data_IF_149146906687
#
_entry.id   IF_149146906687
#
_cell.length_a   1.000
_cell.length_b   1.000
_cell.length_c   1.000
_cell.angle_alpha   90.00
_cell.angle_beta   90.00
_cell.angle_gamma   90.00
#
_symmetry.space_group_name_H-M   'P 1'
#
loop_
_entity.id
_entity.type
_entity.pdbx_description
1 polymer ?
2 non-polymer ?
3 non-polymer ?
4 water ?
#
# COMPACT_ATOMS: atom_id res chain seq x y z
N UNK A 1 -12.86 -12.77 -10.07
CA UNK A 1 -13.10 -14.18 -9.99
C UNK A 1 -12.59 -15.13 -11.07
N UNK A 2 -11.77 -14.77 -12.08
CA UNK A 2 -11.14 -15.75 -12.95
C UNK A 2 -9.92 -16.27 -12.18
N UNK A 3 -9.74 -17.57 -12.01
CA UNK A 3 -8.64 -18.15 -11.27
C UNK A 3 -7.86 -19.00 -12.26
N UNK A 4 -6.55 -18.87 -12.35
CA UNK A 4 -5.82 -19.66 -13.34
C UNK A 4 -5.19 -20.93 -12.79
N UNK A 5 -5.29 -22.00 -13.53
CA UNK A 5 -4.82 -23.30 -13.10
C UNK A 5 -3.38 -23.74 -12.87
N UNK A 6 -2.46 -22.81 -12.78
CA UNK A 6 -1.06 -23.22 -12.95
C UNK A 6 -0.22 -22.25 -12.17
N UNK A 7 -0.88 -21.54 -11.25
CA UNK A 7 -0.23 -20.54 -10.43
C UNK A 7 -0.37 -20.98 -8.98
N UNK A 8 0.36 -20.34 -8.10
CA UNK A 8 0.31 -20.58 -6.67
C UNK A 8 -0.26 -19.31 -6.07
N UNK A 9 -1.07 -19.40 -5.02
CA UNK A 9 -1.76 -18.24 -4.51
C UNK A 9 -1.56 -18.03 -3.02
N UNK A 10 -1.49 -16.76 -2.61
CA UNK A 10 -1.44 -16.41 -1.22
C UNK A 10 -2.84 -15.95 -0.79
N UNK A 11 -3.21 -16.18 0.48
CA UNK A 11 -4.45 -15.68 1.10
C UNK A 11 -4.64 -14.19 0.92
N UNK A 12 -3.56 -13.42 0.89
CA UNK A 12 -3.69 -11.99 0.70
C UNK A 12 -3.86 -11.62 -0.77
N UNK A 13 -4.14 -12.59 -1.65
CA UNK A 13 -4.49 -12.43 -3.05
C UNK A 13 -3.43 -12.02 -4.04
N UNK A 14 -2.27 -12.66 -3.91
CA UNK A 14 -1.15 -12.48 -4.83
C UNK A 14 -0.97 -13.86 -5.48
N UNK A 15 -0.48 -13.88 -6.70
CA UNK A 15 -0.21 -15.12 -7.40
C UNK A 15 1.28 -15.21 -7.64
N UNK A 16 1.78 -16.42 -7.85
CA UNK A 16 3.18 -16.65 -8.19
C UNK A 16 3.14 -17.61 -9.39
N UNK A 17 3.96 -17.32 -10.41
CA UNK A 17 4.16 -18.17 -11.56
C UNK A 17 5.63 -18.50 -11.49
N UNK A 18 5.94 -19.74 -11.21
CA UNK A 18 7.32 -20.18 -11.10
C UNK A 18 7.73 -20.86 -12.40
N UNK A 19 8.66 -20.31 -13.19
CA UNK A 19 9.09 -20.96 -14.43
C UNK A 19 10.60 -21.08 -14.20
N UNK A 20 11.11 -22.28 -13.98
CA UNK A 20 12.54 -22.51 -13.78
C UNK A 20 13.08 -21.85 -12.51
N UNK A 21 14.08 -20.97 -12.67
CA UNK A 21 14.69 -20.30 -11.54
C UNK A 21 14.22 -18.87 -11.33
N UNK A 22 13.12 -18.44 -11.95
CA UNK A 22 12.56 -17.16 -11.65
C UNK A 22 11.09 -17.39 -11.32
N UNK A 23 10.53 -16.43 -10.59
CA UNK A 23 9.15 -16.47 -10.19
C UNK A 23 8.63 -15.07 -10.45
N UNK A 24 7.46 -14.96 -11.08
CA UNK A 24 6.80 -13.69 -11.39
C UNK A 24 5.63 -13.59 -10.40
N UNK A 25 5.44 -12.40 -9.84
CA UNK A 25 4.42 -12.12 -8.84
C UNK A 25 3.50 -11.00 -9.33
N UNK A 26 2.19 -11.08 -9.03
CA UNK A 26 1.21 -10.05 -9.30
C UNK A 26 0.02 -10.23 -8.36
N UNK A 27 -1.07 -9.50 -8.50
CA UNK A 27 -2.23 -9.68 -7.63
C UNK A 27 -3.35 -10.32 -8.47
N UNK A 28 -4.30 -11.02 -7.86
CA UNK A 28 -5.26 -11.77 -8.64
C UNK A 28 -6.40 -10.93 -9.20
N UNK A 29 -7.21 -11.59 -10.04
CA UNK A 29 -8.40 -10.97 -10.58
C UNK A 29 -9.36 -10.65 -9.45
N UNK A 30 -9.47 -11.49 -8.41
CA UNK A 30 -10.35 -11.19 -7.28
C UNK A 30 -9.87 -9.93 -6.58
N UNK A 31 -8.55 -9.79 -6.41
CA UNK A 31 -8.01 -8.61 -5.77
C UNK A 31 -8.33 -7.37 -6.59
N UNK A 32 -8.09 -7.29 -7.91
CA UNK A 32 -8.33 -6.01 -8.59
C UNK A 32 -9.80 -5.67 -8.61
N UNK A 33 -10.65 -6.70 -8.72
CA UNK A 33 -12.08 -6.47 -8.80
C UNK A 33 -12.63 -5.87 -7.52
N UNK A 34 -12.09 -6.27 -6.36
CA UNK A 34 -12.48 -5.69 -5.09
C UNK A 34 -11.82 -4.36 -4.82
N UNK A 35 -10.64 -4.02 -5.36
CA UNK A 35 -10.05 -2.72 -5.07
C UNK A 35 -10.70 -1.61 -5.86
N UNK A 36 -11.17 -1.96 -7.06
CA UNK A 36 -11.74 -0.99 -7.96
C UNK A 36 -10.63 -0.51 -8.85
N UNK A 37 -10.84 0.63 -9.50
CA UNK A 37 -9.87 1.20 -10.44
C UNK A 37 -8.52 1.51 -9.80
N UNK A 38 -7.46 0.89 -10.32
CA UNK A 38 -6.11 1.08 -9.84
C UNK A 38 -5.52 2.29 -10.57
N UNK A 39 -5.12 3.27 -9.75
CA UNK A 39 -4.59 4.52 -10.26
C UNK A 39 -3.09 4.71 -10.01
N UNK A 40 -2.41 3.90 -9.19
CA UNK A 40 -0.98 4.06 -8.98
C UNK A 40 -0.43 2.78 -8.36
N UNK A 41 0.86 2.48 -8.57
CA UNK A 41 1.53 1.27 -8.08
C UNK A 41 2.91 1.70 -7.61
N UNK A 42 3.36 1.21 -6.47
CA UNK A 42 4.69 1.49 -5.95
C UNK A 42 5.47 0.16 -5.93
N UNK A 43 6.61 0.08 -6.60
CA UNK A 43 7.37 -1.17 -6.73
C UNK A 43 8.75 -1.06 -6.07
N UNK A 44 9.42 -2.15 -5.65
CA UNK A 44 10.79 -2.12 -5.19
C UNK A 44 11.80 -1.85 -6.32
N UNK A 45 13.05 -1.80 -5.89
CA UNK A 45 14.17 -1.53 -6.74
C UNK A 45 14.80 -2.88 -7.09
N UNK A 46 15.40 -3.06 -8.27
CA UNK A 46 16.16 -4.25 -8.63
C UNK A 46 17.30 -4.50 -7.66
N UNK A 47 17.55 -5.75 -7.29
CA UNK A 47 18.62 -6.10 -6.37
C UNK A 47 18.17 -6.19 -4.91
N UNK A 48 16.96 -5.75 -4.62
CA UNK A 48 16.36 -5.78 -3.29
C UNK A 48 15.92 -7.19 -2.95
N UNK A 49 15.91 -7.56 -1.68
CA UNK A 49 15.38 -8.83 -1.22
C UNK A 49 13.97 -8.60 -0.72
N UNK A 50 13.09 -9.56 -0.97
CA UNK A 50 11.74 -9.52 -0.45
C UNK A 50 11.63 -10.77 0.44
N UNK A 51 10.73 -10.79 1.43
CA UNK A 51 10.58 -11.91 2.38
C UNK A 51 9.12 -12.32 2.39
N UNK A 52 8.89 -13.61 2.39
CA UNK A 52 7.59 -14.23 2.46
C UNK A 52 6.74 -13.52 3.49
N UNK A 53 5.56 -13.04 3.14
CA UNK A 53 4.63 -12.40 4.06
C UNK A 53 4.93 -10.96 4.43
N UNK A 54 6.02 -10.36 3.96
CA UNK A 54 6.35 -8.98 4.25
C UNK A 54 6.03 -8.19 3.00
N UNK A 55 5.71 -6.90 3.17
CA UNK A 55 5.29 -6.07 2.05
C UNK A 55 6.47 -5.67 1.19
N UNK A 56 6.24 -5.63 -0.12
CA UNK A 56 7.28 -5.17 -1.02
C UNK A 56 6.84 -3.95 -1.81
N UNK A 57 5.54 -3.60 -1.83
CA UNK A 57 5.07 -2.50 -2.64
C UNK A 57 3.64 -2.19 -2.30
N UNK A 58 2.95 -1.42 -3.12
CA UNK A 58 1.58 -1.03 -2.81
C UNK A 58 0.83 -0.75 -4.09
N UNK A 59 -0.49 -0.99 -4.04
CA UNK A 59 -1.37 -0.72 -5.15
C UNK A 59 -2.36 0.31 -4.60
N UNK A 60 -2.63 1.40 -5.32
CA UNK A 60 -3.56 2.41 -4.87
C UNK A 60 -4.71 2.47 -5.84
N UNK A 61 -5.91 2.37 -5.29
CA UNK A 61 -7.13 2.48 -6.07
C UNK A 61 -7.68 3.88 -5.82
N UNK A 62 -8.85 4.17 -6.39
CA UNK A 62 -9.50 5.48 -6.20
C UNK A 62 -9.91 5.74 -4.75
N UNK A 63 -10.14 4.68 -3.96
CA UNK A 63 -10.57 4.80 -2.58
C UNK A 63 -9.50 4.42 -1.56
N UNK A 64 -8.46 3.63 -1.89
CA UNK A 64 -7.61 3.09 -0.84
C UNK A 64 -6.24 2.60 -1.24
N UNK A 65 -5.33 2.51 -0.27
CA UNK A 65 -3.98 1.97 -0.46
C UNK A 65 -4.01 0.52 0.03
N UNK A 66 -3.46 -0.39 -0.73
CA UNK A 66 -3.36 -1.77 -0.34
C UNK A 66 -1.89 -2.22 -0.44
N UNK A 67 -1.23 -2.59 0.65
CA UNK A 67 0.17 -2.99 0.60
C UNK A 67 0.18 -4.43 0.19
N UNK A 68 1.12 -4.79 -0.68
CA UNK A 68 1.17 -6.14 -1.22
C UNK A 68 2.33 -6.88 -0.60
N UNK A 69 2.04 -8.06 -0.10
CA UNK A 69 3.04 -8.88 0.59
C UNK A 69 3.70 -9.85 -0.36
N UNK A 70 4.99 -10.15 -0.22
CA UNK A 70 5.62 -11.08 -1.13
C UNK A 70 5.11 -12.47 -0.76
N UNK A 71 4.63 -13.35 -1.66
CA UNK A 71 4.22 -14.70 -1.30
C UNK A 71 5.38 -15.62 -1.00
N UNK A 72 6.62 -15.31 -1.45
CA UNK A 72 7.81 -16.11 -1.19
C UNK A 72 9.02 -15.17 -1.03
N UNK A 73 10.18 -15.63 -0.59
CA UNK A 73 11.38 -14.84 -0.38
C UNK A 73 12.29 -14.89 -1.61
N UNK A 74 13.06 -13.83 -1.88
CA UNK A 74 13.93 -13.83 -3.04
C UNK A 74 14.58 -12.49 -3.28
N UNK A 75 15.26 -12.36 -4.41
CA UNK A 75 15.92 -11.11 -4.79
C UNK A 75 15.21 -10.63 -6.05
N UNK A 76 14.78 -9.37 -6.07
CA UNK A 76 14.11 -8.76 -7.21
C UNK A 76 15.16 -8.64 -8.31
N UNK A 77 14.86 -9.13 -9.49
CA UNK A 77 15.76 -8.97 -10.60
C UNK A 77 15.11 -8.13 -11.68
N UNK A 78 13.78 -8.14 -11.85
CA UNK A 78 13.11 -7.31 -12.84
C UNK A 78 11.82 -6.76 -12.24
N UNK A 79 11.47 -5.51 -12.58
CA UNK A 79 10.33 -4.77 -12.03
C UNK A 79 9.51 -4.32 -13.24
N UNK A 80 8.18 -4.43 -13.23
CA UNK A 80 7.39 -4.00 -14.37
C UNK A 80 7.31 -2.49 -14.47
N UNK A 81 8.28 -1.84 -15.14
CA UNK A 81 8.24 -0.39 -15.23
C UNK A 81 7.05 0.15 -16.04
N UNK A 82 6.38 -0.67 -16.86
CA UNK A 82 5.21 -0.28 -17.63
C UNK A 82 4.01 0.11 -16.75
N UNK A 83 3.91 -0.46 -15.55
CA UNK A 83 2.84 -0.17 -14.61
C UNK A 83 2.82 1.24 -14.09
N UNK A 84 3.96 1.91 -14.00
CA UNK A 84 3.98 3.25 -13.44
C UNK A 84 3.16 4.22 -14.30
N UNK A 85 3.30 4.06 -15.60
CA UNK A 85 2.54 4.86 -16.53
C UNK A 85 1.19 4.24 -16.84
N UNK A 86 1.02 2.94 -16.65
CA UNK A 86 -0.24 2.34 -16.98
C UNK A 86 -0.76 1.51 -15.81
N UNK A 87 -1.09 2.05 -14.62
CA UNK A 87 -1.45 1.25 -13.44
C UNK A 87 -2.70 0.37 -13.67
N UNK A 88 -3.51 0.78 -14.65
CA UNK A 88 -4.76 0.14 -15.07
C UNK A 88 -4.57 -1.27 -15.60
N UNK A 89 -3.35 -1.65 -16.03
CA UNK A 89 -3.06 -3.01 -16.48
C UNK A 89 -3.33 -4.03 -15.38
N UNK A 90 -3.32 -3.59 -14.11
CA UNK A 90 -3.66 -4.48 -13.01
C UNK A 90 -5.14 -4.81 -13.11
N UNK A 91 -6.01 -3.88 -13.50
CA UNK A 91 -7.43 -4.18 -13.63
C UNK A 91 -7.72 -4.96 -14.90
N UNK A 92 -7.03 -4.62 -16.01
CA UNK A 92 -7.30 -5.29 -17.26
C UNK A 92 -6.59 -6.62 -17.50
N UNK A 93 -5.41 -6.80 -16.94
CA UNK A 93 -4.61 -7.97 -17.20
C UNK A 93 -3.90 -8.43 -15.94
N UNK A 94 -4.53 -8.84 -14.82
CA UNK A 94 -3.81 -9.11 -13.57
C UNK A 94 -2.77 -10.23 -13.66
N UNK A 95 -3.01 -11.19 -14.56
CA UNK A 95 -2.16 -12.35 -14.67
C UNK A 95 -1.14 -12.28 -15.79
N UNK A 96 -1.24 -11.29 -16.68
CA UNK A 96 -0.36 -11.23 -17.84
C UNK A 96 0.41 -9.93 -17.83
N UNK A 97 -0.23 -8.85 -18.32
CA UNK A 97 0.42 -7.56 -18.44
C UNK A 97 0.56 -6.81 -17.14
N UNK A 98 -0.24 -7.18 -16.12
CA UNK A 98 -0.19 -6.56 -14.81
C UNK A 98 0.80 -7.23 -13.86
N UNK A 99 1.77 -8.02 -14.32
CA UNK A 99 2.74 -8.63 -13.43
C UNK A 99 3.49 -7.50 -12.75
N UNK A 100 3.99 -7.69 -11.53
CA UNK A 100 4.61 -6.60 -10.83
C UNK A 100 6.10 -6.78 -10.72
N UNK A 101 6.62 -7.91 -10.25
CA UNK A 101 8.05 -8.12 -10.06
C UNK A 101 8.43 -9.55 -10.48
N UNK A 102 9.73 -9.76 -10.74
CA UNK A 102 10.29 -11.07 -11.03
C UNK A 102 11.41 -11.22 -10.05
N UNK A 103 11.46 -12.40 -9.47
CA UNK A 103 12.32 -12.74 -8.36
C UNK A 103 13.16 -13.98 -8.63
N UNK A 104 14.34 -14.06 -7.97
CA UNK A 104 15.10 -15.30 -7.91
C UNK A 104 14.74 -15.87 -6.53
N UNK A 105 13.99 -16.97 -6.45
CA UNK A 105 13.50 -17.56 -5.20
C UNK A 105 14.65 -18.05 -4.34
N UNK A 106 14.80 -17.59 -3.12
CA UNK A 106 15.90 -18.03 -2.28
C UNK A 106 15.56 -19.26 -1.42
N UNK A 107 14.27 -19.51 -1.15
CA UNK A 107 13.86 -20.69 -0.41
C UNK A 107 12.71 -21.33 -1.16
N UNK A 108 12.93 -22.02 -2.28
CA UNK A 108 11.87 -22.39 -3.20
C UNK A 108 10.82 -23.33 -2.61
N UNK A 109 11.08 -24.06 -1.52
CA UNK A 109 10.01 -24.90 -1.02
C UNK A 109 8.96 -24.13 -0.21
N UNK A 110 9.08 -22.80 -0.05
CA UNK A 110 7.99 -21.99 0.51
C UNK A 110 6.79 -22.10 -0.43
N UNK A 111 7.04 -22.46 -1.69
CA UNK A 111 5.98 -22.69 -2.64
C UNK A 111 5.10 -23.87 -2.27
N UNK A 112 5.52 -24.72 -1.32
CA UNK A 112 4.73 -25.83 -0.82
C UNK A 112 3.51 -25.36 -0.05
N UNK A 113 3.72 -24.29 0.71
CA UNK A 113 2.74 -23.68 1.60
C UNK A 113 1.72 -22.76 0.94
N UNK A 114 1.68 -22.70 -0.39
CA UNK A 114 0.79 -21.79 -1.06
C UNK A 114 -0.37 -22.60 -1.59
N UNK A 115 -1.49 -21.91 -1.68
CA UNK A 115 -2.72 -22.52 -2.13
C UNK A 115 -2.67 -22.72 -3.63
N UNK A 116 -3.25 -23.82 -4.09
CA UNK A 116 -3.42 -24.03 -5.51
C UNK A 116 -4.73 -23.39 -5.92
N UNK A 117 -5.06 -23.40 -7.21
CA UNK A 117 -6.28 -22.79 -7.72
C UNK A 117 -7.62 -23.18 -7.06
N UNK A 118 -7.93 -24.46 -6.84
CA UNK A 118 -9.17 -24.86 -6.18
C UNK A 118 -9.20 -24.32 -4.77
N UNK A 119 -8.12 -24.51 -4.00
CA UNK A 119 -8.03 -24.00 -2.65
C UNK A 119 -8.20 -22.49 -2.61
N UNK A 120 -7.64 -21.76 -3.57
CA UNK A 120 -7.81 -20.32 -3.58
C UNK A 120 -9.26 -19.94 -3.89
N UNK A 121 -9.91 -20.67 -4.80
CA UNK A 121 -11.31 -20.43 -5.14
C UNK A 121 -12.19 -20.63 -3.91
N UNK A 122 -12.02 -21.73 -3.16
CA UNK A 122 -12.81 -21.99 -1.98
C UNK A 122 -12.55 -20.90 -0.96
N UNK A 123 -11.28 -20.52 -0.78
CA UNK A 123 -10.92 -19.45 0.13
C UNK A 123 -11.65 -18.13 -0.18
N UNK A 124 -11.67 -17.74 -1.46
CA UNK A 124 -12.36 -16.51 -1.87
C UNK A 124 -13.86 -16.64 -1.63
N UNK A 125 -14.45 -17.81 -1.86
CA UNK A 125 -15.85 -18.03 -1.59
C UNK A 125 -16.15 -17.82 -0.12
N UNK A 126 -15.34 -18.40 0.77
CA UNK A 126 -15.52 -18.26 2.22
C UNK A 126 -15.39 -16.81 2.66
N UNK A 127 -14.38 -16.14 2.12
CA UNK A 127 -14.14 -14.78 2.46
C UNK A 127 -15.27 -13.87 1.98
N UNK A 128 -15.80 -14.09 0.78
CA UNK A 128 -16.90 -13.30 0.26
C UNK A 128 -18.21 -13.66 0.94
N UNK A 129 -18.39 -14.87 1.45
CA UNK A 129 -19.60 -15.27 2.14
C UNK A 129 -19.58 -14.86 3.61
N UNK A 130 -18.48 -14.30 4.13
CA UNK A 130 -18.53 -13.70 5.46
C UNK A 130 -19.10 -12.31 5.22
N UNK A 131 -20.29 -12.26 4.58
CA UNK A 131 -21.03 -11.08 4.16
C UNK A 131 -22.47 -11.53 3.93
N UNK B 1 -9.60 19.52 -2.80
CA UNK B 1 -9.48 19.24 -1.40
C UNK B 1 -8.42 20.23 -0.92
N UNK B 2 -8.24 20.59 0.34
CA UNK B 2 -7.13 21.42 0.70
C UNK B 2 -5.83 20.67 0.64
N UNK B 3 -4.81 21.38 0.21
CA UNK B 3 -3.44 20.90 0.19
C UNK B 3 -2.75 22.03 0.92
N UNK B 4 -1.92 21.74 1.89
CA UNK B 4 -1.26 22.80 2.64
C UNK B 4 0.13 23.02 2.08
N UNK B 5 0.57 24.26 2.20
CA UNK B 5 1.84 24.63 1.64
C UNK B 5 3.14 24.24 2.25
N UNK B 6 3.31 24.12 3.56
CA UNK B 6 4.62 23.77 4.06
C UNK B 6 4.79 22.27 4.29
N UNK B 7 3.95 21.42 3.69
CA UNK B 7 4.01 20.01 4.01
C UNK B 7 4.59 19.25 2.86
N UNK B 8 5.10 18.05 3.12
CA UNK B 8 5.57 17.17 2.05
C UNK B 8 4.57 16.01 2.01
N UNK B 9 4.42 15.39 0.84
CA UNK B 9 3.36 14.42 0.58
C UNK B 9 3.87 13.16 -0.08
N UNK B 10 3.38 11.99 0.29
CA UNK B 10 3.73 10.74 -0.37
C UNK B 10 2.63 10.43 -1.40
N UNK B 11 2.89 9.75 -2.52
CA UNK B 11 1.85 9.30 -3.45
C UNK B 11 0.75 8.45 -2.83
N UNK B 12 0.98 7.76 -1.70
CA UNK B 12 -0.09 7.04 -1.03
C UNK B 12 -0.94 7.92 -0.14
N UNK B 13 -0.78 9.25 -0.22
CA UNK B 13 -1.64 10.26 0.40
C UNK B 13 -1.51 10.52 1.88
N UNK B 14 -0.27 10.41 2.35
CA UNK B 14 0.05 10.82 3.70
C UNK B 14 0.89 12.09 3.59
N UNK B 15 0.86 12.94 4.60
CA UNK B 15 1.64 14.17 4.64
C UNK B 15 2.67 14.07 5.76
N UNK B 16 3.70 14.93 5.71
CA UNK B 16 4.75 15.00 6.70
C UNK B 16 4.99 16.48 7.01
N UNK B 17 4.98 16.85 8.28
CA UNK B 17 5.33 18.19 8.74
C UNK B 17 6.61 17.97 9.52
N UNK B 18 7.74 18.49 9.11
CA UNK B 18 8.96 18.27 9.87
C UNK B 18 9.22 19.52 10.71
N UNK B 19 9.33 19.39 12.03
CA UNK B 19 9.59 20.50 12.93
C UNK B 19 10.67 20.05 13.88
N UNK B 20 11.85 20.64 13.75
CA UNK B 20 12.99 20.31 14.58
C UNK B 20 13.40 18.89 14.29
N UNK B 21 13.56 18.07 15.33
CA UNK B 21 13.87 16.69 15.09
C UNK B 21 12.59 15.85 15.15
N UNK B 22 11.38 16.42 15.07
CA UNK B 22 10.16 15.61 15.08
C UNK B 22 9.46 15.75 13.73
N UNK B 23 8.81 14.70 13.24
CA UNK B 23 8.00 14.76 12.04
C UNK B 23 6.64 14.20 12.42
N UNK B 24 5.58 14.94 12.12
CA UNK B 24 4.21 14.53 12.39
C UNK B 24 3.61 14.00 11.09
N UNK B 25 2.85 12.92 11.13
CA UNK B 25 2.31 12.27 9.94
C UNK B 25 0.79 12.09 10.04
N UNK B 26 0.08 12.23 8.92
CA UNK B 26 -1.35 12.04 8.89
C UNK B 26 -1.74 11.74 7.46
N UNK B 27 -3.02 11.73 7.17
CA UNK B 27 -3.59 11.44 5.86
C UNK B 27 -4.11 12.76 5.28
N UNK B 28 -4.11 12.96 3.96
CA UNK B 28 -4.50 14.24 3.38
C UNK B 28 -5.99 14.48 3.33
N UNK B 29 -6.39 15.70 2.98
CA UNK B 29 -7.80 15.99 2.80
C UNK B 29 -8.37 15.13 1.67
N UNK B 30 -7.65 15.01 0.55
CA UNK B 30 -8.04 14.15 -0.56
C UNK B 30 -8.24 12.70 -0.10
N UNK B 31 -7.37 12.20 0.78
CA UNK B 31 -7.47 10.82 1.21
C UNK B 31 -8.74 10.60 2.03
N UNK B 32 -9.02 11.48 3.00
CA UNK B 32 -10.20 11.25 3.83
C UNK B 32 -11.44 11.45 2.99
N UNK B 33 -11.39 12.37 2.04
CA UNK B 33 -12.50 12.62 1.16
C UNK B 33 -12.90 11.36 0.41
N UNK B 34 -11.92 10.65 -0.17
CA UNK B 34 -12.18 9.46 -0.96
C UNK B 34 -12.50 8.23 -0.14
N UNK B 35 -12.14 8.27 1.13
CA UNK B 35 -12.38 7.15 2.01
C UNK B 35 -13.77 7.18 2.60
N UNK B 36 -14.30 8.37 2.92
CA UNK B 36 -15.58 8.47 3.59
C UNK B 36 -15.35 8.54 5.09
N UNK B 37 -16.41 8.53 5.89
CA UNK B 37 -16.36 8.63 7.33
C UNK B 37 -15.52 7.52 7.94
N UNK B 38 -14.42 7.92 8.55
CA UNK B 38 -13.56 7.00 9.28
C UNK B 38 -14.24 6.58 10.56
N UNK B 39 -14.30 5.25 10.74
CA UNK B 39 -14.92 4.68 11.92
C UNK B 39 -13.92 3.93 12.78
N UNK B 40 -12.68 3.64 12.34
CA UNK B 40 -11.73 2.93 13.18
C UNK B 40 -10.35 3.26 12.64
N UNK B 41 -9.37 3.40 13.51
CA UNK B 41 -8.01 3.77 13.14
C UNK B 41 -7.12 2.84 13.96
N UNK B 42 -6.14 2.19 13.33
CA UNK B 42 -5.22 1.29 13.98
C UNK B 42 -3.85 1.96 13.89
N UNK B 43 -3.19 2.12 15.04
CA UNK B 43 -1.98 2.91 15.23
C UNK B 43 -0.91 2.11 15.94
N UNK B 44 0.40 2.33 15.70
CA UNK B 44 1.46 1.60 16.38
C UNK B 44 1.63 2.08 17.82
N UNK B 45 2.61 1.50 18.52
CA UNK B 45 2.96 1.86 19.88
C UNK B 45 4.15 2.82 19.82
N UNK B 46 4.38 3.79 20.73
CA UNK B 46 5.66 4.49 20.88
C UNK B 46 6.82 3.52 21.04
N UNK B 47 8.00 3.69 20.45
CA UNK B 47 9.10 2.75 20.64
C UNK B 47 9.37 1.91 19.41
N UNK B 48 8.36 1.78 18.58
CA UNK B 48 8.42 0.96 17.38
C UNK B 48 9.05 1.80 16.24
N UNK B 49 9.89 1.26 15.36
CA UNK B 49 10.37 2.01 14.22
C UNK B 49 9.47 1.85 13.01
N UNK B 50 9.29 2.87 12.16
CA UNK B 50 8.52 2.76 10.92
C UNK B 50 9.53 2.93 9.77
N UNK B 51 9.26 2.45 8.57
CA UNK B 51 10.21 2.45 7.47
C UNK B 51 9.52 3.08 6.27
N UNK B 52 10.21 3.93 5.51
CA UNK B 52 9.62 4.55 4.33
C UNK B 52 8.97 3.51 3.40
N UNK B 53 7.71 3.77 3.03
CA UNK B 53 6.99 2.87 2.16
C UNK B 53 6.32 1.70 2.87
N UNK B 54 6.57 1.43 4.15
CA UNK B 54 5.96 0.30 4.82
C UNK B 54 4.78 0.80 5.65
N UNK B 55 3.71 0.02 5.70
CA UNK B 55 2.51 0.32 6.48
C UNK B 55 2.78 0.35 7.98
N UNK B 56 2.24 1.34 8.67
CA UNK B 56 2.35 1.39 10.11
C UNK B 56 1.00 1.28 10.76
N UNK B 57 -0.09 1.36 10.00
CA UNK B 57 -1.39 1.36 10.61
C UNK B 57 -2.40 1.23 9.51
N UNK B 58 -3.64 1.47 9.84
CA UNK B 58 -4.69 1.33 8.85
C UNK B 58 -5.87 2.16 9.26
N UNK B 59 -6.62 2.69 8.31
CA UNK B 59 -7.83 3.41 8.64
C UNK B 59 -8.97 2.60 8.03
N UNK B 60 -10.08 2.52 8.73
CA UNK B 60 -11.18 1.72 8.29
C UNK B 60 -12.33 2.72 8.23
N UNK B 61 -12.91 2.88 7.06
CA UNK B 61 -14.06 3.75 6.93
C UNK B 61 -15.24 2.85 6.66
N UNK B 62 -16.36 3.52 6.51
CA UNK B 62 -17.65 2.96 6.14
C UNK B 62 -17.63 2.19 4.80
N UNK B 63 -16.60 2.38 4.01
CA UNK B 63 -16.59 1.92 2.66
C UNK B 63 -15.33 1.19 2.23
N UNK B 64 -14.26 1.26 3.01
CA UNK B 64 -12.97 0.75 2.57
C UNK B 64 -12.02 0.68 3.73
N UNK B 65 -11.04 -0.18 3.65
CA UNK B 65 -9.98 -0.25 4.64
C UNK B 65 -8.76 0.19 3.83
N UNK B 66 -7.92 1.04 4.40
CA UNK B 66 -6.76 1.52 3.68
C UNK B 66 -5.53 1.38 4.57
N UNK B 67 -4.44 0.84 4.03
CA UNK B 67 -3.18 0.80 4.74
C UNK B 67 -2.58 2.19 4.76
N UNK B 68 -1.98 2.58 5.89
CA UNK B 68 -1.31 3.86 6.02
C UNK B 68 0.17 3.56 6.10
N UNK B 69 0.93 4.11 5.15
CA UNK B 69 2.35 3.91 4.95
C UNK B 69 3.18 5.09 5.44
N UNK B 70 4.32 4.85 6.07
CA UNK B 70 5.13 5.95 6.58
C UNK B 70 5.81 6.60 5.38
N UNK B 71 5.78 7.93 5.20
CA UNK B 71 6.53 8.62 4.14
C UNK B 71 8.03 8.56 4.36
N UNK B 72 8.50 8.45 5.62
CA UNK B 72 9.90 8.43 5.95
C UNK B 72 10.13 7.44 7.11
N UNK B 73 11.37 7.06 7.36
CA UNK B 73 11.75 6.13 8.40
C UNK B 73 12.12 6.84 9.71
N UNK B 74 11.88 6.17 10.84
CA UNK B 74 12.19 6.74 12.14
C UNK B 74 11.59 5.89 13.24
N UNK B 75 11.64 6.41 14.46
CA UNK B 75 11.11 5.73 15.63
C UNK B 75 9.88 6.52 16.04
N UNK B 76 8.80 5.82 16.33
CA UNK B 76 7.56 6.40 16.82
C UNK B 76 7.81 6.90 18.25
N UNK B 77 7.57 8.18 18.51
CA UNK B 77 7.73 8.72 19.85
C UNK B 77 6.37 9.11 20.39
N UNK B 78 5.29 9.32 19.60
CA UNK B 78 3.99 9.64 20.16
C UNK B 78 2.88 9.21 19.20
N UNK B 79 1.69 8.80 19.65
CA UNK B 79 0.62 8.47 18.74
C UNK B 79 -0.59 9.23 19.25
N UNK B 80 -1.52 9.55 18.35
CA UNK B 80 -2.69 10.32 18.71
C UNK B 80 -3.77 9.41 19.30
N UNK B 81 -3.75 9.26 20.62
CA UNK B 81 -4.73 8.43 21.34
C UNK B 81 -6.14 8.99 21.24
N UNK B 82 -6.27 10.29 21.00
CA UNK B 82 -7.56 10.95 20.76
C UNK B 82 -8.30 10.31 19.61
N UNK B 83 -7.55 9.82 18.63
CA UNK B 83 -8.11 9.15 17.48
C UNK B 83 -8.88 7.86 17.79
N UNK B 84 -8.64 7.16 18.90
CA UNK B 84 -9.39 5.93 19.14
C UNK B 84 -10.84 6.23 19.53
N UNK B 85 -11.01 7.31 20.29
CA UNK B 85 -12.31 7.72 20.79
C UNK B 85 -13.01 8.63 19.82
N UNK B 86 -12.27 9.33 18.98
CA UNK B 86 -12.88 10.21 18.01
C UNK B 86 -12.30 9.96 16.60
N UNK B 87 -12.51 8.80 15.90
CA UNK B 87 -11.90 8.51 14.59
C UNK B 87 -12.24 9.54 13.50
N UNK B 88 -13.36 10.22 13.67
CA UNK B 88 -13.85 11.23 12.74
C UNK B 88 -12.96 12.46 12.67
N UNK B 89 -11.99 12.64 13.57
CA UNK B 89 -11.10 13.78 13.47
C UNK B 89 -10.26 13.71 12.20
N UNK B 90 -10.08 12.55 11.59
CA UNK B 90 -9.39 12.43 10.31
C UNK B 90 -10.18 13.07 9.19
N UNK B 91 -11.51 13.03 9.26
CA UNK B 91 -12.35 13.61 8.24
C UNK B 91 -12.48 15.10 8.48
N UNK B 92 -12.69 15.49 9.74
CA UNK B 92 -12.87 16.90 10.04
C UNK B 92 -11.58 17.70 10.10
N UNK B 93 -10.47 17.12 10.51
CA UNK B 93 -9.26 17.88 10.71
C UNK B 93 -8.04 17.12 10.22
N UNK B 94 -7.90 16.77 8.95
CA UNK B 94 -6.86 15.85 8.49
C UNK B 94 -5.44 16.36 8.74
N UNK B 95 -5.27 17.67 8.62
CA UNK B 95 -3.98 18.27 8.81
C UNK B 95 -3.66 18.75 10.23
N UNK B 96 -4.57 18.81 11.22
CA UNK B 96 -4.21 19.37 12.53
C UNK B 96 -4.56 18.44 13.66
N UNK B 97 -5.83 18.33 14.06
CA UNK B 97 -6.19 17.46 15.17
C UNK B 97 -6.27 15.99 14.79
N UNK B 98 -6.41 15.69 13.50
CA UNK B 98 -6.39 14.32 13.00
C UNK B 98 -4.99 13.74 12.74
N UNK B 99 -3.88 14.33 13.23
CA UNK B 99 -2.56 13.77 13.05
C UNK B 99 -2.56 12.35 13.65
N UNK B 100 -1.73 11.42 13.18
CA UNK B 100 -1.78 10.05 13.64
C UNK B 100 -0.56 9.71 14.49
N UNK B 101 0.66 9.94 14.00
CA UNK B 101 1.87 9.63 14.76
C UNK B 101 2.90 10.74 14.64
N UNK B 102 3.84 10.79 15.57
CA UNK B 102 4.99 11.68 15.51
C UNK B 102 6.19 10.76 15.56
N UNK B 103 7.20 10.96 14.71
CA UNK B 103 8.41 10.14 14.75
C UNK B 103 9.70 10.96 14.87
N UNK B 104 10.82 10.33 15.23
CA UNK B 104 12.09 11.01 15.19
C UNK B 104 12.71 10.54 13.88
N UNK B 105 12.98 11.36 12.84
CA UNK B 105 13.52 10.92 11.58
C UNK B 105 14.90 10.29 11.72
N UNK B 106 14.98 9.16 11.03
CA UNK B 106 16.19 8.37 10.91
C UNK B 106 17.03 8.89 9.75
N UNK B 107 16.44 9.16 8.57
CA UNK B 107 17.22 9.67 7.46
C UNK B 107 16.50 10.87 6.88
N UNK B 108 16.77 12.09 7.36
CA UNK B 108 16.04 13.31 7.01
C UNK B 108 15.98 13.56 5.51
N UNK B 109 16.97 13.08 4.77
CA UNK B 109 17.05 13.28 3.33
C UNK B 109 16.01 12.52 2.52
N UNK B 110 15.28 11.58 3.13
CA UNK B 110 14.19 10.88 2.46
C UNK B 110 13.10 11.87 2.15
N UNK B 111 13.08 12.96 2.92
CA UNK B 111 12.18 14.05 2.67
C UNK B 111 12.38 14.60 1.25
N UNK B 112 13.58 14.53 0.68
CA UNK B 112 13.79 15.07 -0.64
C UNK B 112 13.11 14.24 -1.71
N UNK B 113 12.69 12.99 -1.49
CA UNK B 113 11.95 12.27 -2.53
C UNK B 113 10.43 12.48 -2.49
N UNK B 114 9.93 13.22 -1.50
CA UNK B 114 8.51 13.43 -1.36
C UNK B 114 8.04 14.54 -2.28
N UNK B 115 6.74 14.54 -2.51
CA UNK B 115 6.12 15.52 -3.35
C UNK B 115 5.88 16.82 -2.61
N UNK B 116 6.20 17.95 -3.23
CA UNK B 116 5.80 19.23 -2.66
C UNK B 116 4.31 19.46 -2.90
N UNK B 117 3.70 20.47 -2.29
CA UNK B 117 2.28 20.77 -2.45
C UNK B 117 1.79 20.93 -3.89
N UNK B 118 2.47 21.73 -4.74
CA UNK B 118 2.06 21.86 -6.14
C UNK B 118 2.04 20.52 -6.86
N UNK B 119 3.12 19.72 -6.77
CA UNK B 119 3.16 18.44 -7.45
C UNK B 119 2.07 17.51 -6.97
N UNK B 120 1.82 17.53 -5.66
CA UNK B 120 0.81 16.67 -5.11
C UNK B 120 -0.55 17.06 -5.66
N UNK B 121 -0.85 18.37 -5.76
CA UNK B 121 -2.14 18.82 -6.29
C UNK B 121 -2.35 18.29 -7.69
N UNK B 122 -1.29 18.32 -8.50
CA UNK B 122 -1.35 17.82 -9.86
C UNK B 122 -1.50 16.30 -9.88
N UNK B 123 -0.80 15.58 -9.01
CA UNK B 123 -0.84 14.13 -8.96
C UNK B 123 -2.27 13.68 -8.67
N UNK B 124 -2.95 14.39 -7.75
CA UNK B 124 -4.31 14.07 -7.41
C UNK B 124 -5.30 14.24 -8.56
N UNK B 125 -4.98 15.18 -9.46
CA UNK B 125 -5.75 15.47 -10.67
C UNK B 125 -5.65 14.39 -11.70
N UNK B 126 -4.45 13.86 -11.95
CA UNK B 126 -4.31 12.71 -12.84
C UNK B 126 -5.18 11.61 -12.24
N UNK B 127 -4.98 11.30 -10.96
CA UNK B 127 -5.71 10.19 -10.36
C UNK B 127 -7.22 10.23 -10.50
N UNK B 128 -7.76 11.41 -10.29
CA UNK B 128 -9.19 11.59 -10.37
C UNK B 128 -9.74 11.77 -11.76
N UNK B 129 -8.90 11.97 -12.78
CA UNK B 129 -9.39 12.11 -14.14
C UNK B 129 -9.86 10.79 -14.72
N UNK B 130 -10.84 10.81 -15.64
CA UNK B 130 -11.21 9.58 -16.34
C UNK B 130 -10.01 9.16 -17.18
N UNK B 131 -9.84 7.86 -17.20
CA UNK B 131 -8.72 7.23 -17.86
C UNK B 131 -9.44 6.25 -18.78
#
# INVERSE_FOLDING_TARGET
>A
SNVLDGLKYAPSHEWVKHEGSVATIGITDHAQDHLGEVVFVELPEPGVSVTKGKGFGAVESVKATSDVNSPISGEVIEVNTGLTGKPGLINSSPYEDGWMIKIKPTSPDELESLLGAKEYTKFCEEEDAAH
>B
SNVLDGLKYAPSHEWVKHEGSVATIGITDHAQDHLGEVVFVELPEPGVSVTKGKGFGAVESVKATSDVNSPISGEVIEVNTGLTGKPGLINSSPYEDGWMIKIKPTSPDELESLLGAKEYTKFCEEEDAAH
#
